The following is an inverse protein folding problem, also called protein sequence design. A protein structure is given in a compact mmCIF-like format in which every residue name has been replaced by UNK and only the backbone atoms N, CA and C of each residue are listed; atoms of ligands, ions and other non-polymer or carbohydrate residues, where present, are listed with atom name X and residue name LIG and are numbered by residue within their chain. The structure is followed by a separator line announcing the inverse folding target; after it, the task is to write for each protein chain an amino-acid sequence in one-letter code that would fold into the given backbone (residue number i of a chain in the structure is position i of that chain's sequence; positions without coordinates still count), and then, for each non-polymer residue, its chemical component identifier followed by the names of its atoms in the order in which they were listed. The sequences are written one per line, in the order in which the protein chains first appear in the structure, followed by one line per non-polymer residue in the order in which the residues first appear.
data_IF_853635499163
#
_entry.id   IF_853635499163
#
_cell.length_a   1.000
_cell.length_b   1.000
_cell.length_c   1.000
_cell.angle_alpha   90.00
_cell.angle_beta   90.00
_cell.angle_gamma   90.00
#
_symmetry.space_group_name_H-M   'P 1'
#
loop_
_entity.id
_entity.type
_entity.pdbx_description
1 polymer ?
#
# COMPACT_ATOMS: atom_id res chain seq x y z
N UNK A 1 -8.62 91.48 -0.30
CA UNK A 1 -7.35 90.44 -1.11
C UNK A 1 -6.94 89.59 -1.42
N UNK A 2 -7.75 88.64 -2.27
CA UNK A 2 -6.33 87.74 -3.05
C UNK A 2 -5.70 86.91 -1.96
N UNK A 3 -6.23 85.46 -2.04
CA UNK A 3 -5.67 84.44 -3.15
C UNK A 3 -3.97 84.18 -2.48
N UNK A 4 -4.09 83.07 -1.96
CA UNK A 4 -3.67 81.42 -2.63
C UNK A 4 -2.88 80.56 -1.50
N UNK A 5 -3.52 79.24 -1.52
CA UNK A 5 -3.36 78.08 -1.83
C UNK A 5 -2.74 77.44 -0.42
N UNK A 6 -3.24 75.90 -0.37
CA UNK A 6 -2.29 74.85 -0.05
C UNK A 6 -3.35 73.58 0.20
N UNK A 7 -3.21 72.37 -0.39
CA UNK A 7 -3.88 71.15 -1.02
C UNK A 7 -3.46 70.36 0.15
N UNK A 8 -4.11 69.59 0.79
CA UNK A 8 -3.89 68.10 0.89
C UNK A 8 -4.92 67.06 1.02
N UNK A 9 -4.91 66.40 -0.08
CA UNK A 9 -6.08 64.71 -0.36
C UNK A 9 -5.48 63.83 0.81
N UNK A 10 -6.80 63.48 1.39
CA UNK A 10 -6.36 61.76 2.37
C UNK A 10 -7.27 61.12 1.79
N UNK A 11 -6.69 60.38 0.70
CA UNK A 11 -7.13 59.52 0.27
C UNK A 11 -7.68 58.04 1.45
N UNK A 12 -8.55 57.58 1.90
CA UNK A 12 -8.37 56.59 2.73
C UNK A 12 -8.93 54.91 1.43
N UNK A 13 -7.39 54.57 1.48
CA UNK A 13 -7.11 53.25 1.06
C UNK A 13 -8.22 52.48 2.30
N UNK A 14 -9.68 51.57 1.48
CA UNK A 14 -9.07 50.21 2.23
C UNK A 14 -8.37 49.23 2.00
N UNK A 15 -7.67 48.74 2.68
CA UNK A 15 -7.11 47.59 2.65
C UNK A 15 -8.39 46.16 2.95
N UNK A 16 -8.37 45.60 1.68
CA UNK A 16 -8.73 44.34 1.26
C UNK A 16 -8.22 43.38 1.58
N UNK A 17 -8.09 42.86 2.72
CA UNK A 17 -7.44 41.24 2.89
C UNK A 17 -7.86 40.39 1.86
N UNK A 18 -7.38 40.12 0.97
CA UNK A 18 -7.54 38.60 0.04
C UNK A 18 -7.08 37.09 0.56
N UNK A 19 -7.97 37.12 1.39
CA UNK A 19 -8.12 35.75 1.82
C UNK A 19 -7.81 34.28 0.76
N UNK A 20 -6.52 34.70 0.29
CA UNK A 20 -6.04 33.49 -0.65
C UNK A 20 -6.20 32.23 -0.22
N UNK A 21 -7.64 31.81 -0.57
CA UNK A 21 -7.30 29.81 -0.20
C UNK A 21 -6.73 29.58 -1.24
N UNK A 22 -5.31 29.12 -0.97
CA UNK A 22 -4.57 28.02 -1.83
C UNK A 22 -4.87 27.04 -1.75
N UNK A 23 -5.28 26.26 -2.97
CA UNK A 23 -5.89 24.61 -3.03
C UNK A 23 -4.97 24.18 -2.64
N UNK A 24 -5.47 23.07 -1.49
CA UNK A 24 -4.58 21.85 -0.71
C UNK A 24 -4.28 20.74 -1.57
N UNK A 25 -3.46 21.02 -2.08
CA UNK A 25 -2.93 20.05 -3.54
C UNK A 25 -2.95 18.44 -2.43
N UNK A 26 -3.85 18.00 -2.53
CA UNK A 26 -3.80 16.46 -1.94
C UNK A 26 -3.40 15.54 -1.97
N UNK A 27 -1.71 15.32 -1.48
CA UNK A 27 -0.85 14.33 -1.63
C UNK A 27 -1.42 12.90 -1.83
N UNK A 28 -1.33 12.74 -2.83
CA UNK A 28 -1.70 11.12 -3.07
C UNK A 28 -0.88 10.29 -2.12
N UNK A 29 -1.62 9.27 -1.46
CA UNK A 29 -0.97 8.29 -0.64
C UNK A 29 0.21 7.46 -1.53
N UNK A 30 1.30 7.16 -0.79
CA UNK A 30 2.80 7.08 -1.72
C UNK A 30 1.68 5.38 -2.06
N UNK A 31 2.12 4.88 -3.39
CA UNK A 31 2.05 3.45 -3.85
C UNK A 31 2.57 2.41 -3.47
N UNK A 32 2.39 1.56 -3.09
CA UNK A 32 3.60 0.44 -1.76
C UNK A 32 3.99 -0.19 -3.22
N UNK A 33 5.59 -0.73 -2.92
CA UNK A 33 6.01 -0.61 -3.61
C UNK A 33 6.69 -2.04 -3.68
N UNK A 34 7.09 -2.58 -4.51
CA UNK A 34 7.57 -4.17 -4.09
C UNK A 34 6.84 -5.67 -3.93
N UNK A 35 7.59 -6.00 -2.81
CA UNK A 35 6.67 -7.10 -2.32
C UNK A 35 6.12 -7.31 -1.01
N UNK A 36 6.48 -6.19 -0.64
CA UNK A 36 6.37 -5.72 0.62
C UNK A 36 4.46 -5.18 1.34
N UNK A 37 3.85 -5.94 2.24
CA UNK A 37 2.63 -5.12 2.55
C UNK A 37 1.89 -6.45 2.23
N UNK A 38 0.41 -5.99 2.33
CA UNK A 38 -0.55 -7.40 2.17
C UNK A 38 -1.06 -7.42 0.89
N UNK A 39 -1.59 -8.81 0.73
CA UNK A 39 -1.75 -9.86 -0.50
C UNK A 39 -3.29 -10.18 0.25
N UNK A 40 -3.99 -10.40 -0.84
CA UNK A 40 -5.39 -11.13 -0.59
C UNK A 40 -5.48 -12.22 -1.59
N UNK A 41 -5.78 -13.66 -1.06
CA UNK A 41 -6.22 -14.56 -2.05
C UNK A 41 -7.11 -14.13 -3.44
N UNK A 42 -6.31 -14.53 -4.65
CA UNK A 42 -7.35 -14.19 -5.58
C UNK A 42 -8.08 -15.98 -5.90
N UNK A 43 -9.12 -16.13 -5.89
CA UNK A 43 -10.58 -17.05 -6.03
C UNK A 43 -10.09 -18.40 -5.21
N UNK A 44 -10.33 -19.37 -5.15
CA UNK A 44 -10.16 -20.47 -4.73
C UNK A 44 -11.20 -20.99 -3.48
N UNK A 45 -11.43 -21.92 -2.59
CA UNK A 45 -12.61 -21.72 -1.60
C UNK A 45 -12.25 -21.52 -0.65
N UNK A 46 -11.32 -20.80 -0.13
CA UNK A 46 -10.85 -20.24 1.37
C UNK A 46 -10.43 -18.73 0.86
N UNK A 47 -11.12 -17.87 1.02
CA UNK A 47 -10.50 -15.84 1.16
C UNK A 47 -9.88 -16.28 2.58
N UNK A 48 -8.06 -15.60 2.11
CA UNK A 48 -7.46 -15.30 3.05
C UNK A 48 -6.33 -14.39 3.08
N UNK A 49 -6.44 -13.76 3.63
CA UNK A 49 -4.81 -12.62 3.24
C UNK A 49 -3.33 -13.10 4.06
N UNK A 50 -2.36 -12.62 3.24
CA UNK A 50 -1.20 -12.97 3.93
C UNK A 50 -0.32 -11.74 3.97
N UNK A 51 0.49 -11.43 4.89
CA UNK A 51 1.13 -10.63 5.18
C UNK A 51 2.67 -10.56 4.93
N UNK A 52 3.61 -10.13 4.19
CA UNK A 52 4.85 -9.88 4.23
C UNK A 52 5.58 -8.77 4.41
N UNK A 53 6.10 -8.59 6.05
CA UNK A 53 6.72 -8.45 6.69
C UNK A 53 8.37 -8.31 6.67
N UNK A 54 8.95 -7.59 6.46
CA UNK A 54 10.80 -7.61 7.43
C UNK A 54 10.71 -9.27 6.97
N UNK A 55 10.77 -9.89 5.90
CA UNK A 55 11.47 -11.36 5.56
C UNK A 55 10.47 -12.65 6.33
N UNK A 56 9.11 -11.85 7.21
CA UNK A 56 8.11 -12.68 8.08
C UNK A 56 6.86 -13.27 6.70
N UNK A 57 6.37 -14.52 6.92
CA UNK A 57 4.92 -14.52 6.25
C UNK A 57 3.97 -15.39 7.04
N UNK A 58 2.99 -14.59 6.96
CA UNK A 58 1.68 -15.06 7.58
C UNK A 58 0.85 -15.13 6.60
N UNK A 59 -0.38 -16.21 6.84
CA UNK A 59 -1.59 -16.64 6.36
C UNK A 59 -2.72 -16.22 6.85
N UNK A 60 -3.69 -15.37 6.87
CA UNK A 60 -4.76 -15.52 7.59
C UNK A 60 -6.25 -15.47 6.71
N UNK A 61 -7.10 -16.26 7.60
CA UNK A 61 -8.22 -16.72 6.63
C UNK A 61 -9.03 -15.41 6.99
N UNK A 62 -9.85 -14.68 6.22
CA UNK A 62 -10.75 -13.42 6.22
C UNK A 62 -11.92 -13.47 6.77
N UNK A 63 -12.57 -14.27 7.02
CA UNK A 63 -13.69 -14.31 7.92
C UNK A 63 -13.69 -15.22 9.31
N UNK A 64 -12.79 -15.49 9.36
CA UNK A 64 -12.57 -16.36 10.95
C UNK A 64 -10.96 -15.23 11.61
N UNK A 65 -10.30 -14.71 11.20
CA UNK A 65 -9.09 -14.43 11.51
C UNK A 65 -8.25 -15.19 11.91
N UNK A 66 -8.49 -16.70 11.93
CA UNK A 66 -7.59 -17.90 11.88
C UNK A 66 -6.04 -17.67 11.27
N UNK A 67 -5.39 -18.19 11.80
CA UNK A 67 -3.76 -18.25 11.09
C UNK A 67 -3.81 -19.84 10.47
N UNK A 68 -3.77 -19.29 8.89
CA UNK A 68 -3.72 -20.97 8.27
C UNK A 68 -2.22 -21.24 8.22
N UNK A 69 -1.16 -20.31 8.27
CA UNK A 69 0.20 -20.52 7.74
C UNK A 69 1.13 -19.56 8.36
N UNK A 70 2.36 -20.00 8.73
CA UNK A 70 3.36 -18.88 8.97
C UNK A 70 4.77 -19.30 8.49
N UNK A 71 5.99 -18.52 8.97
CA UNK A 71 7.18 -18.70 8.04
C UNK A 71 7.56 -17.53 8.03
N UNK A 72 8.63 -17.36 6.76
CA UNK A 72 9.60 -16.31 6.53
C UNK A 72 9.88 -16.80 4.76
N UNK A 73 9.72 -15.17 3.87
CA UNK A 73 10.28 -14.96 3.14
C UNK A 73 11.36 -14.62 2.54
N UNK A 74 12.21 -14.36 1.41
CA UNK A 74 13.05 -14.17 1.04
C UNK A 74 13.35 -13.76 -0.39
N UNK A 75 14.33 -12.68 -0.92
CA UNK A 75 14.10 -11.70 -2.16
C UNK A 75 14.93 -12.85 -2.90
N UNK A 76 14.32 -12.80 -4.08
CA UNK A 76 15.27 -13.80 -5.06
C UNK A 76 15.61 -12.74 -6.03
N UNK A 77 15.09 -11.44 -6.33
CA UNK A 77 15.32 -10.83 -7.14
C UNK A 77 14.45 -9.65 -7.54
N UNK A 78 14.31 -8.74 -8.48
CA UNK A 78 13.41 -7.59 -8.16
C UNK A 78 11.58 -8.41 -8.73
N UNK A 79 11.00 -8.62 -7.90
CA UNK A 79 9.61 -9.02 -7.74
C UNK A 79 9.53 -10.07 -7.30
N UNK A 80 10.66 -11.20 -7.19
CA UNK A 80 10.81 -12.59 -6.95
C UNK A 80 11.15 -12.39 -5.32
N UNK A 81 10.08 -13.46 -5.04
CA UNK A 81 10.49 -14.18 -3.39
C UNK A 81 9.96 -15.67 -3.23
N UNK A 82 11.26 -16.41 -3.17
CA UNK A 82 10.13 -17.55 -2.43
C UNK A 82 10.10 -17.48 -0.49
N UNK A 83 9.00 -18.41 -0.75
CA UNK A 83 8.03 -18.37 1.15
C UNK A 83 8.56 -19.55 1.32
N UNK A 84 8.95 -19.94 2.63
CA UNK A 84 9.11 -21.35 2.89
C UNK A 84 7.78 -21.20 4.50
N UNK A 85 7.06 -21.78 4.54
CA UNK A 85 5.90 -21.53 5.48
C UNK A 85 5.70 -23.33 6.24
N UNK A 86 4.57 -23.20 7.05
CA UNK A 86 3.93 -24.43 7.89
C UNK A 86 2.58 -24.02 7.82
N UNK A 87 1.97 -25.44 7.43
CA UNK A 87 0.09 -24.89 7.73
C UNK A 87 0.12 -25.37 9.01
N UNK A 88 -0.76 -24.60 9.73
CA UNK A 88 -1.40 -24.65 11.15
C UNK A 88 -1.91 -26.12 11.11
N UNK A 89 -2.99 -26.19 10.04
CA UNK A 89 -3.82 -27.33 10.21
C UNK A 89 -3.50 -28.72 9.70
N UNK A 90 -2.26 -29.11 9.44
CA UNK A 90 -1.53 -30.62 8.49
C UNK A 90 -0.20 -30.50 9.14
N UNK A 91 0.61 -29.27 9.79
CA UNK A 91 1.89 -29.46 10.11
C UNK A 91 3.01 -29.70 8.96
N UNK A 92 2.56 -29.37 7.76
CA UNK A 92 3.83 -29.40 6.92
C UNK A 92 4.05 -28.12 6.34
N UNK A 93 5.55 -28.33 6.28
CA UNK A 93 6.44 -27.30 5.27
C UNK A 93 6.20 -27.64 4.08
N UNK A 94 5.89 -25.74 3.60
CA UNK A 94 5.88 -25.76 2.09
C UNK A 94 6.38 -24.96 1.64
N UNK A 95 7.12 -24.80 0.26
CA UNK A 95 8.10 -23.71 -0.24
C UNK A 95 6.90 -22.95 -1.19
N UNK A 96 7.13 -21.61 -1.47
CA UNK A 96 6.51 -21.69 -2.58
C UNK A 96 7.34 -20.18 -3.48
N UNK A 97 7.50 -20.56 -4.91
CA UNK A 97 8.21 -18.98 -5.68
C UNK A 97 7.23 -18.19 -5.87
N UNK A 98 6.97 -17.14 -5.94
CA UNK A 98 5.88 -16.04 -6.33
C UNK A 98 6.69 -14.87 -7.02
N UNK A 99 5.85 -14.71 -8.05
CA UNK A 99 6.87 -13.79 -9.30
C UNK A 99 5.97 -12.46 -9.07
N UNK A 100 6.42 -11.40 -8.78
CA UNK A 100 5.61 -10.01 -9.31
C UNK A 100 4.47 -9.70 -10.83
N UNK A 101 3.44 -10.29 -11.62
CA UNK A 101 3.32 -10.23 -12.81
C UNK A 101 2.67 -9.49 -12.93
N UNK A 102 2.38 -8.46 -12.06
CA UNK A 102 1.73 -6.96 -12.11
C UNK A 102 1.90 -6.27 -11.13
N UNK A 103 1.98 -4.86 -10.94
CA UNK A 103 2.37 -3.76 -9.56
C UNK A 103 0.91 -4.10 -8.37
N UNK A 104 -0.14 -4.90 -8.68
CA UNK A 104 -0.77 -5.21 -7.79
C UNK A 104 -1.11 -6.86 -7.19
N UNK A 105 -0.26 -7.59 -8.31
CA UNK A 105 -0.49 -9.06 -8.82
C UNK A 105 0.88 -9.62 -8.57
N UNK A 106 0.38 -11.12 -7.80
CA UNK A 106 1.65 -11.97 -7.26
C UNK A 106 0.59 -13.36 -7.92
N UNK A 107 2.36 -13.96 -8.85
CA UNK A 107 1.58 -15.35 -9.10
C UNK A 107 2.68 -16.65 -8.21
N UNK A 108 2.19 -17.63 -7.67
CA UNK A 108 2.96 -18.22 -6.93
C UNK A 108 2.53 -19.54 -7.15
N UNK A 109 3.88 -20.30 -7.18
CA UNK A 109 3.96 -21.77 -7.44
C UNK A 109 4.49 -22.75 -5.86
N UNK A 110 3.81 -23.68 -5.37
CA UNK A 110 4.53 -24.72 -4.18
C UNK A 110 5.16 -25.66 -4.79
N UNK A 111 5.80 -26.08 -3.80
CA UNK A 111 6.83 -27.21 -4.17
C UNK A 111 5.83 -28.35 -4.26
N UNK A 112 4.67 -28.28 -4.01
CA UNK A 112 3.90 -29.53 -4.17
C UNK A 112 3.08 -29.21 -5.38
N UNK A 113 3.63 -28.70 -6.59
CA UNK A 113 2.87 -28.66 -7.65
C UNK A 113 1.56 -27.46 -7.98
N UNK A 114 0.94 -27.13 -6.49
CA UNK A 114 -0.24 -26.03 -6.99
C UNK A 114 0.53 -24.62 -7.07
N UNK A 115 -0.78 -23.95 -8.17
CA UNK A 115 -0.53 -22.55 -8.07
C UNK A 115 -1.83 -21.75 -7.43
N UNK A 116 -1.67 -20.59 -7.14
CA UNK A 116 -2.42 -19.57 -6.43
C UNK A 116 -2.01 -18.02 -6.65
N UNK A 117 -2.39 -17.39 -7.10
CA UNK A 117 -2.72 -15.58 -7.16
C UNK A 117 -2.96 -15.22 -5.67
N UNK A 118 -2.03 -14.00 -5.71
CA UNK A 118 -2.13 -12.81 -4.84
C UNK A 118 -2.92 -11.64 -5.08
N UNK A 119 -3.43 -10.87 -4.86
CA UNK A 119 -3.08 -9.12 -5.17
C UNK A 119 -3.52 -8.43 -3.80
N UNK A 120 -2.78 -7.48 -4.81
CA UNK A 120 -2.57 -6.44 -3.12
C UNK A 120 -3.73 -6.02 -2.37
N UNK A 121 -3.79 -5.96 -0.95
CA UNK A 121 -4.96 -5.44 -0.25
C UNK A 121 -5.00 -4.17 0.24
#
# INVERSE_FOLDING_TARGET
MRRSVLIASLALSSGLAACVSEPRQEALPPQPQGIEGRWASVGGPIAYTVSLQNGRFQSTETGTGGVLASGTYSNLGPGQINIVYRSTTNNNEVAANCNQVQTNRLACATSTGSRFELTRA
#
